data_IF_866297530318
#
_entry.id   IF_866297530318
#
_cell.length_a   1.000
_cell.length_b   1.000
_cell.length_c   1.000
_cell.angle_alpha   90.00
_cell.angle_beta   90.00
_cell.angle_gamma   90.00
#
_symmetry.space_group_name_H-M   'P 1'
#
loop_
_entity.id
_entity.type
_entity.pdbx_description
1 polymer ?
#
# COMPACT_ATOMS: atom_id res chain seq x y z
N UNK A 1 9.03 11.17 -9.07
CA UNK A 1 7.49 9.80 -8.74
C UNK A 1 6.13 10.22 -8.90
N UNK A 2 5.53 9.53 -9.10
CA UNK A 2 3.90 10.24 -9.30
C UNK A 2 3.25 10.09 -7.96
N UNK A 3 2.17 10.83 -8.51
CA UNK A 3 1.59 11.14 -7.14
C UNK A 3 -0.10 11.52 -7.18
N UNK A 4 -0.75 10.87 -6.52
CA UNK A 4 -2.42 11.00 -6.65
C UNK A 4 -2.39 12.46 -6.12
N UNK A 5 -3.40 13.19 -7.07
CA UNK A 5 -3.51 14.83 -6.90
C UNK A 5 -4.99 14.81 -6.83
N UNK A 6 -5.79 15.58 -5.94
CA UNK A 6 -7.53 15.77 -6.19
C UNK A 6 -7.32 17.53 -6.59
N UNK A 7 -7.97 17.91 -7.72
CA UNK A 7 -8.35 18.81 -8.52
C UNK A 7 -9.75 19.05 -7.89
N UNK A 8 -10.40 20.21 -7.88
CA UNK A 8 -11.77 20.57 -8.00
C UNK A 8 -11.81 21.00 -8.72
N UNK A 9 -12.94 21.38 -9.43
CA UNK A 9 -13.64 22.12 -10.77
C UNK A 9 -15.32 22.26 -10.18
N UNK A 10 -15.72 23.87 -10.59
CA UNK A 10 -17.05 23.95 -9.60
C UNK A 10 -17.08 22.98 -9.02
N UNK A 11 -17.07 23.06 -7.74
CA UNK A 11 -17.48 21.89 -6.47
C UNK A 11 -17.79 20.41 -7.10
N UNK A 12 -17.09 20.06 -8.06
CA UNK A 12 -16.87 18.64 -8.34
C UNK A 12 -15.28 18.12 -7.92
N UNK A 13 -14.95 17.21 -7.47
CA UNK A 13 -13.73 16.54 -6.82
C UNK A 13 -13.34 15.62 -8.57
N UNK A 14 -12.43 15.72 -8.65
CA UNK A 14 -11.27 14.89 -9.43
C UNK A 14 -10.22 14.46 -8.99
N UNK A 15 -9.14 13.22 -9.72
CA UNK A 15 -7.90 12.76 -9.27
C UNK A 15 -7.51 12.78 -10.69
N UNK A 16 -6.56 12.81 -10.06
CA UNK A 16 -5.68 12.89 -11.34
C UNK A 16 -4.04 12.31 -10.85
N UNK A 17 -3.31 11.22 -11.83
CA UNK A 17 -2.09 11.32 -11.29
C UNK A 17 -0.75 12.30 -12.02
N UNK A 18 -0.02 12.82 -11.49
CA UNK A 18 0.85 13.96 -11.56
C UNK A 18 2.51 13.66 -11.24
N UNK A 19 3.08 13.79 -11.78
CA UNK A 19 5.07 13.42 -11.79
C UNK A 19 5.20 15.08 -11.91
N UNK A 20 6.25 15.22 -10.57
CA UNK A 20 6.68 16.64 -10.51
C UNK A 20 8.47 16.42 -11.54
N UNK A 21 8.43 17.34 -12.54
CA UNK A 21 9.28 17.28 -13.39
C UNK A 21 10.04 18.89 -13.28
N UNK A 22 11.23 18.91 -14.06
CA UNK A 22 12.12 20.31 -13.60
C UNK A 22 11.82 20.61 -15.14
N UNK A 23 11.59 22.20 -15.10
CA UNK A 23 11.61 22.22 -16.35
C UNK A 23 12.51 23.85 -16.73
N UNK A 24 13.46 23.80 -17.44
CA UNK A 24 14.50 24.85 -16.56
C UNK A 24 14.81 25.66 -15.80
N UNK A 25 14.86 24.52 -14.62
CA UNK A 25 15.54 24.24 -13.36
C UNK A 25 14.42 24.64 -12.32
N UNK A 26 13.11 24.69 -12.73
CA UNK A 26 12.07 24.63 -12.08
C UNK A 26 11.18 23.96 -11.81
N UNK A 27 11.19 23.45 -10.90
CA UNK A 27 9.61 22.34 -10.39
C UNK A 27 8.66 22.27 -11.04
N UNK A 28 7.84 21.29 -11.91
CA UNK A 28 6.68 21.81 -12.46
C UNK A 28 5.49 19.99 -12.81
N UNK A 29 4.60 20.57 -12.34
CA UNK A 29 3.71 19.00 -12.63
C UNK A 29 3.26 19.28 -13.78
N UNK A 30 3.34 17.20 -14.26
CA UNK A 30 3.27 17.48 -15.12
C UNK A 30 1.48 16.49 -15.09
N UNK A 31 0.98 16.41 -16.23
CA UNK A 31 -0.57 14.94 -15.47
C UNK A 31 -0.36 14.44 -16.18
N UNK A 32 0.01 13.20 -15.94
CA UNK A 32 0.29 11.73 -16.74
C UNK A 32 -1.15 10.95 -16.98
N UNK A 33 -2.19 10.96 -16.41
CA UNK A 33 -3.61 10.35 -16.25
C UNK A 33 -4.43 11.10 -15.55
N UNK A 34 -5.66 11.13 -16.00
CA UNK A 34 -6.92 11.82 -15.20
C UNK A 34 -7.76 10.47 -15.43
N UNK A 35 -7.62 10.64 -13.47
CA UNK A 35 -8.59 9.05 -13.12
C UNK A 35 -9.57 9.67 -12.83
N UNK A 36 -10.56 10.78 -13.43
CA UNK A 36 -11.30 11.17 -13.22
C UNK A 36 -12.17 11.36 -11.22
N UNK A 37 -13.53 11.32 -11.65
CA UNK A 37 -14.38 10.95 -9.92
C UNK A 37 -14.40 10.07 -8.87
N UNK A 38 -14.37 10.28 -8.20
CA UNK A 38 -13.97 9.51 -6.70
C UNK A 38 -14.96 8.08 -7.08
N UNK A 39 -16.41 8.71 -7.07
CA UNK A 39 -17.15 7.55 -7.34
C UNK A 39 -17.31 6.23 -8.55
N UNK A 40 -16.79 6.89 -9.88
CA UNK A 40 -16.12 6.24 -11.10
C UNK A 40 -14.91 5.24 -10.95
N UNK A 41 -13.81 6.26 -9.78
CA UNK A 41 -12.35 5.85 -9.77
C UNK A 41 -12.84 4.71 -8.82
N UNK A 42 -13.51 4.47 -7.40
CA UNK A 42 -14.15 3.56 -6.56
C UNK A 42 -14.58 2.47 -7.35
N UNK A 43 -15.22 2.50 -8.21
CA UNK A 43 -16.05 1.37 -9.14
C UNK A 43 -15.51 0.60 -9.92
N UNK A 44 -14.31 1.40 -10.85
CA UNK A 44 -13.31 0.84 -11.86
C UNK A 44 -12.39 -0.32 -11.15
N UNK A 45 -11.79 0.66 -9.81
CA UNK A 45 -10.68 -0.31 -8.78
C UNK A 45 -11.54 -1.26 -8.38
N UNK A 46 -12.71 -1.40 -7.68
CA UNK A 46 -13.55 -2.50 -7.40
C UNK A 46 -13.99 -4.07 -8.23
N UNK A 47 -14.05 -3.48 -9.72
CA UNK A 47 -14.22 -4.37 -10.94
C UNK A 47 -13.20 -5.24 -10.89
N UNK A 48 -13.68 -6.58 -11.05
CA UNK A 48 -12.22 -7.99 -10.72
C UNK A 48 -11.97 -7.54 -12.41
N UNK A 49 -10.86 -6.76 -12.42
CA UNK A 49 -10.28 -6.98 -13.87
C UNK A 49 -8.68 -7.72 -13.63
N UNK A 50 -8.00 -7.92 -14.86
CA UNK A 50 -7.10 -8.92 -14.62
C UNK A 50 -5.77 -7.60 -14.47
N UNK A 51 -5.94 -7.08 -13.19
CA UNK A 51 -4.85 -6.08 -12.72
C UNK A 51 -3.39 -7.28 -11.71
N UNK A 52 -2.63 -7.62 -12.54
CA UNK A 52 -1.07 -8.16 -12.23
C UNK A 52 -0.93 -7.26 -10.86
N UNK A 53 -1.18 -6.84 -9.78
CA UNK A 53 -0.98 -6.60 -8.91
C UNK A 53 0.75 -6.53 -8.73
N UNK A 54 1.71 -6.28 -8.94
CA UNK A 54 3.10 -6.84 -8.00
C UNK A 54 3.46 -5.86 -7.17
N UNK A 55 2.94 -6.66 -5.96
CA UNK A 55 3.56 -5.88 -4.66
C UNK A 55 4.92 -6.40 -4.15
N UNK A 56 5.78 -4.82 -4.15
CA UNK A 56 7.15 -5.49 -4.56
C UNK A 56 7.41 -5.32 -2.97
N UNK A 57 6.52 -5.45 -2.21
CA UNK A 57 6.91 -5.70 -0.50
C UNK A 57 6.59 -7.38 0.16
N UNK A 58 5.41 -7.76 -0.89
CA UNK A 58 4.84 -9.31 -0.95
C UNK A 58 5.90 -10.19 -0.64
N UNK A 59 7.09 -10.03 -1.64
CA UNK A 59 7.88 -11.22 -1.52
C UNK A 59 8.85 -10.88 -0.36
N UNK A 60 8.96 -9.82 0.55
CA UNK A 60 9.60 -9.62 1.70
C UNK A 60 8.96 -9.84 3.09
N UNK A 61 7.89 -9.73 2.40
CA UNK A 61 6.99 -10.49 3.92
C UNK A 61 6.85 -11.97 3.61
N UNK A 62 7.04 -12.40 2.10
CA UNK A 62 6.55 -14.12 1.94
C UNK A 62 8.08 -14.49 2.80
N UNK A 63 9.15 -13.78 2.66
CA UNK A 63 10.33 -14.59 2.80
C UNK A 63 10.51 -14.59 4.44
N UNK A 64 10.25 -13.29 4.88
CA UNK A 64 10.43 -13.60 6.14
C UNK A 64 9.31 -14.33 6.85
N UNK A 65 8.26 -14.14 6.10
CA UNK A 65 7.23 -15.86 7.08
C UNK A 65 7.53 -17.10 6.98
N UNK A 66 8.50 -16.92 5.82
CA UNK A 66 8.98 -19.13 5.56
C UNK A 66 9.79 -18.76 6.34
N UNK A 67 11.19 -17.67 6.72
CA UNK A 67 12.42 -17.91 7.56
C UNK A 67 11.83 -17.79 8.69
N UNK A 68 10.48 -17.36 9.44
CA UNK A 68 9.77 -17.13 10.63
C UNK A 68 9.31 -18.65 10.66
N UNK A 69 8.91 -19.27 10.27
CA UNK A 69 8.01 -20.53 9.90
C UNK A 69 9.46 -21.85 9.95
N UNK A 70 9.87 -21.69 8.95
CA UNK A 70 11.26 -22.60 9.01
C UNK A 70 11.83 -22.87 10.27
N UNK A 71 11.98 -21.72 11.49
CA UNK A 71 12.67 -21.27 12.67
C UNK A 71 12.01 -21.81 13.58
N UNK A 72 10.39 -22.29 13.60
CA UNK A 72 9.21 -22.17 14.25
C UNK A 72 9.68 -20.56 15.27
N UNK A 73 9.79 -19.72 14.75
CA UNK A 73 9.76 -18.43 15.67
C UNK A 73 9.04 -18.18 16.25
N UNK A 74 7.42 -18.63 16.61
CA UNK A 74 6.28 -18.54 17.49
C UNK A 74 6.70 -19.00 18.87
N UNK A 75 6.84 -20.44 18.04
CA UNK A 75 7.36 -21.08 19.25
C UNK A 75 8.84 -20.97 20.83
N UNK A 76 9.37 -20.41 19.62
CA UNK A 76 10.45 -19.97 20.30
C UNK A 76 10.50 -18.81 21.29
N UNK A 77 9.55 -17.22 20.95
CA UNK A 77 9.14 -16.40 21.50
C UNK A 77 8.00 -16.52 22.79
N UNK A 78 7.19 -17.74 22.52
CA UNK A 78 6.40 -18.23 23.48
C UNK A 78 6.95 -19.05 24.37
N UNK A 79 8.16 -19.65 24.27
CA UNK A 79 9.21 -20.21 25.10
C UNK A 79 9.81 -19.40 26.41
N UNK A 80 10.00 -18.30 25.83
CA UNK A 80 10.67 -17.28 26.08
C UNK A 80 9.82 -15.97 27.03
N UNK A 81 8.51 -16.29 26.62
CA UNK A 81 7.56 -15.04 27.31
C UNK A 81 7.16 -15.79 28.34
N UNK A 82 6.86 -14.77 29.65
CA UNK A 82 6.66 -15.19 30.92
C UNK A 82 5.33 -15.10 31.12
N UNK A 83 4.70 -16.29 31.51
CA UNK A 83 3.44 -16.68 31.15
C UNK A 83 2.80 -16.21 32.93
N UNK A 84 1.00 -15.68 32.76
CA UNK A 84 0.36 -14.99 33.42
C UNK A 84 0.40 -16.28 34.79
N UNK A 85 -0.33 -15.84 35.92
CA UNK A 85 -0.21 -16.88 36.94
C UNK A 85 -1.39 -18.19 36.52
N UNK A 86 -2.09 -18.02 35.57
CA UNK A 86 -2.69 -19.39 35.17
C UNK A 86 -2.35 -19.84 33.90
N UNK A 87 -0.85 -19.83 33.26
CA UNK A 87 -0.50 -20.21 32.41
C UNK A 87 -0.58 -19.95 31.23
N UNK A 88 -1.05 -18.96 31.00
CA UNK A 88 -1.39 -18.41 29.63
C UNK A 88 -0.30 -17.13 29.16
N UNK A 89 -0.58 -17.28 28.14
CA UNK A 89 0.94 -16.13 27.21
C UNK A 89 0.08 -14.60 27.50
N UNK A 90 0.83 -13.31 27.74
CA UNK A 90 0.45 -12.27 27.50
C UNK A 90 0.02 -12.08 26.09
N UNK A 91 -1.39 -12.17 25.63
CA UNK A 91 -2.25 -11.86 24.74
C UNK A 91 -2.21 -9.99 24.95
#
# INVERSE_FOLDING_TARGET
MPSIVAKTVPGRKYYQIVESRRVHGRPRSFVLAHLGRPETLLARVQQPGPGRFRSVAHGAVAALWGQATALDLAALIDARVPRDRRGRLPI
#
